data_IF_388649691164
#
_entry.id   IF_388649691164
#
_cell.length_a   1.000
_cell.length_b   1.000
_cell.length_c   1.000
_cell.angle_alpha   90.00
_cell.angle_beta   90.00
_cell.angle_gamma   90.00
#
_symmetry.space_group_name_H-M   'P 1'
#
loop_
_entity.id
_entity.type
_entity.pdbx_description
1 polymer ?
#
# COMPACT_ATOMS: atom_id res chain seq x y z
N UNK A 1 -13.85 -5.94 19.88
CA UNK A 1 -13.30 -6.02 18.40
C UNK A 1 -13.74 -4.88 17.93
N UNK A 2 -12.78 -4.06 17.52
CA UNK A 2 -12.82 -3.18 16.42
C UNK A 2 -12.64 -3.67 15.34
N UNK A 3 -14.04 -3.89 14.14
CA UNK A 3 -13.71 -4.58 12.70
C UNK A 3 -13.56 -2.94 12.28
N UNK A 4 -12.57 -2.96 11.73
CA UNK A 4 -12.45 -2.20 10.22
C UNK A 4 -12.54 -2.46 8.62
N UNK A 5 -14.02 -2.05 7.60
CA UNK A 5 -13.98 -2.96 6.44
C UNK A 5 -12.31 -2.30 5.94
N UNK A 6 -11.99 -3.46 5.26
CA UNK A 6 -10.71 -3.13 4.06
C UNK A 6 -11.39 -4.05 2.83
N UNK A 7 -10.46 -3.41 1.82
CA UNK A 7 -10.26 -3.30 0.39
C UNK A 7 -8.85 -3.64 -0.12
N UNK A 8 -8.69 -5.08 -0.60
CA UNK A 8 -7.69 -5.48 -1.15
C UNK A 8 -7.42 -5.65 -2.55
N UNK A 9 -6.81 -5.24 -3.35
CA UNK A 9 -6.72 -5.30 -4.91
C UNK A 9 -4.81 -5.62 -4.89
N UNK A 10 -4.57 -6.49 -5.84
CA UNK A 10 -3.32 -6.98 -6.94
C UNK A 10 -3.35 -7.10 -8.03
N UNK A 11 -2.32 -6.41 -8.25
CA UNK A 11 -1.90 -7.17 -9.73
C UNK A 11 -1.53 -8.49 -9.90
N UNK A 12 -2.18 -9.31 -10.36
CA UNK A 12 -1.89 -10.53 -10.95
C UNK A 12 -0.42 -11.12 -11.68
N UNK A 13 -0.45 -10.26 -12.26
CA UNK A 13 0.95 -9.86 -13.10
C UNK A 13 2.21 -9.51 -12.37
N UNK A 14 2.26 -8.50 -11.81
CA UNK A 14 3.48 -7.82 -11.05
C UNK A 14 3.61 -8.03 -9.70
N UNK A 15 2.38 -8.15 -8.63
CA UNK A 15 2.38 -8.60 -7.62
C UNK A 15 2.32 -6.90 -6.93
N UNK A 16 2.38 -6.46 -7.38
CA UNK A 16 1.70 -4.89 -6.79
C UNK A 16 0.74 -5.11 -6.07
N UNK A 17 -0.03 -4.53 -5.22
CA UNK A 17 -1.17 -4.39 -4.33
C UNK A 17 -1.22 -2.52 -3.47
N UNK A 18 -2.57 -2.79 -3.40
CA UNK A 18 -2.85 -1.81 -2.54
C UNK A 18 -4.11 -2.17 -1.51
N UNK A 19 -3.73 -2.12 -0.13
CA UNK A 19 -4.67 -2.31 0.43
C UNK A 19 -4.73 -1.32 1.13
N UNK A 20 -6.57 -0.62 1.36
CA UNK A 20 -7.21 0.48 1.95
C UNK A 20 -7.80 -0.04 3.13
N UNK A 21 -8.12 0.41 4.48
CA UNK A 21 -8.91 0.19 5.43
C UNK A 21 -9.54 1.81 5.30
N UNK A 22 -10.66 2.04 6.12
CA UNK A 22 -11.42 2.72 6.79
C UNK A 22 -11.70 2.60 8.74
N UNK A 23 -10.83 3.29 9.09
CA UNK A 23 -10.77 3.48 10.72
C UNK A 23 -11.61 4.64 11.12
N UNK A 24 -12.17 4.47 12.26
CA UNK A 24 -12.54 5.51 12.80
C UNK A 24 -14.18 5.13 12.82
N UNK A 25 -14.83 6.50 13.00
CA UNK A 25 -16.50 6.48 13.00
C UNK A 25 -16.92 7.19 12.12
N UNK A 26 -18.45 7.11 11.86
CA UNK A 26 -18.89 7.77 10.97
C UNK A 26 -18.79 8.96 10.55
N UNK A 27 -18.75 9.77 11.96
CA UNK A 27 -18.38 11.48 11.12
C UNK A 27 -17.11 11.70 11.60
N UNK A 28 -15.92 10.95 12.01
CA UNK A 28 -14.58 11.06 12.35
C UNK A 28 -13.87 9.58 11.62
N UNK A 29 -12.97 10.02 10.37
CA UNK A 29 -12.67 8.58 9.99
C UNK A 29 -11.54 8.68 9.23
N UNK A 30 -10.52 7.67 9.12
CA UNK A 30 -9.45 8.41 8.54
C UNK A 30 -8.76 6.75 7.14
N UNK A 31 -8.23 7.19 5.73
CA UNK A 31 -7.86 5.97 5.69
C UNK A 31 -6.60 5.42 5.95
N UNK A 32 -6.06 4.10 6.11
CA UNK A 32 -4.91 3.59 6.18
C UNK A 32 -4.85 2.99 4.92
N UNK A 33 -3.84 3.30 3.94
CA UNK A 33 -3.24 3.02 2.66
C UNK A 33 -2.01 2.27 2.93
N UNK A 34 -2.12 0.96 2.09
CA UNK A 34 -1.11 -0.29 2.18
C UNK A 34 -0.89 -0.18 0.87
N UNK A 35 0.20 -0.12 0.34
CA UNK A 35 1.28 -0.51 -1.09
C UNK A 35 2.27 -1.61 -0.51
N UNK A 36 1.68 -2.72 -1.42
CA UNK A 36 2.63 -3.95 -1.42
C UNK A 36 3.05 -4.42 -2.52
N UNK A 37 4.75 -4.94 -2.73
CA UNK A 37 5.22 -4.72 -4.00
C UNK A 37 6.40 -5.97 -3.22
N UNK A 38 7.15 -6.63 -4.53
CA UNK A 38 8.54 -7.35 -4.46
C UNK A 38 9.02 -6.34 -4.57
N UNK A 39 10.21 -6.53 -3.39
CA UNK A 39 11.37 -5.26 -3.17
C UNK A 39 12.70 -6.00 -2.29
N UNK A 40 13.93 -6.11 -3.28
CA UNK A 40 15.33 -6.28 -2.75
C UNK A 40 15.66 -5.71 -1.80
N UNK A 41 15.71 -6.55 -0.61
CA UNK A 41 15.90 -5.82 0.83
C UNK A 41 17.89 -6.06 0.81
N UNK A 42 18.47 -4.94 1.35
CA UNK A 42 20.04 -5.44 1.43
C UNK A 42 19.88 -5.33 2.73
N UNK A 43 20.78 -6.22 3.00
CA UNK A 43 21.29 -6.06 4.79
C UNK A 43 22.71 -6.63 4.93
N UNK A 44 23.73 -6.03 6.13
CA UNK A 44 24.76 -5.65 6.29
C UNK A 44 25.51 -5.26 5.55
N UNK A 45 25.01 -3.68 5.19
CA UNK A 45 25.72 -2.65 4.23
C UNK A 45 25.50 -3.43 3.10
N UNK A 46 24.59 -4.28 2.55
CA UNK A 46 24.98 -4.36 0.92
C UNK A 46 25.47 -6.44 1.19
N UNK A 47 26.07 -6.57 1.85
CA UNK A 47 26.76 -7.96 1.70
C UNK A 47 25.54 -9.15 1.40
N UNK A 48 24.41 -8.79 1.58
CA UNK A 48 23.80 -9.83 1.33
C UNK A 48 22.29 -9.18 0.94
N UNK A 49 21.89 -9.80 -0.16
CA UNK A 49 20.22 -9.10 -0.70
C UNK A 49 19.10 -10.32 -0.20
N UNK A 50 18.12 -9.70 -0.23
CA UNK A 50 16.81 -10.97 -0.50
C UNK A 50 15.57 -10.26 -1.09
N UNK A 51 15.12 -11.16 -1.91
CA UNK A 51 13.92 -10.69 -2.66
C UNK A 51 12.57 -10.82 -1.39
N UNK A 52 11.88 -9.29 -1.35
CA UNK A 52 10.92 -9.89 -0.48
C UNK A 52 9.23 -9.63 -1.28
N UNK A 53 9.31 -10.42 -1.54
CA UNK A 53 7.74 -10.46 -2.79
C UNK A 53 6.41 -9.77 -2.14
N UNK A 54 6.50 -9.91 -0.79
CA UNK A 54 5.49 -9.19 -0.15
C UNK A 54 5.49 -8.24 0.84
N UNK A 55 6.97 -6.82 0.29
CA UNK A 55 7.47 -5.69 1.17
C UNK A 55 6.00 -4.90 1.11
N UNK A 56 5.68 -4.57 2.28
CA UNK A 56 4.70 -3.71 2.48
C UNK A 56 4.98 -2.25 3.05
N UNK A 57 4.03 -1.36 2.81
CA UNK A 57 4.59 0.24 3.56
C UNK A 57 2.97 0.68 3.83
N UNK A 58 2.79 0.90 5.23
CA UNK A 58 1.55 1.48 5.27
C UNK A 58 1.90 2.59 5.91
N UNK A 59 0.54 3.44 5.12
CA UNK A 59 0.45 5.12 5.84
C UNK A 59 -1.02 5.21 6.04
N UNK A 60 -1.02 5.90 7.20
CA UNK A 60 -2.34 6.46 8.48
C UNK A 60 -2.55 7.94 7.79
N UNK A 61 -3.31 8.58 8.31
CA UNK A 61 -3.98 9.58 8.16
C UNK A 61 -3.90 10.48 6.80
N UNK A 62 -4.90 9.21 6.03
CA UNK A 62 -5.08 9.51 4.36
C UNK A 62 -6.44 10.01 4.36
N UNK A 63 -6.64 10.28 3.28
CA UNK A 63 -8.15 10.88 2.71
C UNK A 63 -8.03 10.25 2.00
N UNK A 64 -10.37 10.33 1.33
CA UNK A 64 -10.53 9.59 0.62
C UNK A 64 -9.89 9.71 -0.69
N UNK A 65 -9.57 10.92 -1.20
CA UNK A 65 -9.06 11.42 -2.60
C UNK A 65 -7.74 10.30 -2.27
N UNK A 66 -7.02 10.30 -1.08
CA UNK A 66 -5.56 9.45 -0.91
C UNK A 66 -6.24 7.78 -1.71
N UNK A 67 -6.90 7.70 -1.15
CA UNK A 67 -7.49 6.24 -1.24
C UNK A 67 -7.78 5.85 -2.31
N UNK A 68 -8.84 7.03 -3.66
CA UNK A 68 -8.90 6.56 -5.22
C UNK A 68 -8.03 6.70 -5.91
N UNK A 69 -7.02 7.80 -5.45
CA UNK A 69 -5.55 7.88 -6.33
C UNK A 69 -4.58 7.15 -5.79
N UNK A 70 -4.70 6.09 -5.20
CA UNK A 70 -4.11 4.80 -4.81
C UNK A 70 -4.55 3.67 -5.52
N UNK A 71 -5.71 3.83 -5.60
CA UNK A 71 -6.61 2.50 -6.50
C UNK A 71 -6.46 3.24 -7.91
N UNK A 72 -6.86 4.19 -8.45
CA UNK A 72 -6.14 4.59 -9.84
C UNK A 72 -4.98 4.29 -10.31
N UNK A 73 -3.72 4.49 -9.51
CA UNK A 73 -2.69 4.67 -9.47
C UNK A 73 -1.75 3.47 -9.62
N UNK A 74 -2.91 1.80 -8.97
CA UNK A 74 -2.74 0.93 -9.59
C UNK A 74 -3.13 0.35 -10.67
N UNK A 75 -4.08 0.59 -10.82
CA UNK A 75 -4.96 0.44 -12.34
C UNK A 75 -4.35 0.73 -13.52
N UNK A 76 -4.26 2.08 -13.53
CA UNK A 76 -3.25 2.46 -14.54
C UNK A 76 -1.59 1.79 -14.63
N UNK A 77 -1.30 1.22 -13.74
CA UNK A 77 0.34 0.83 -13.55
C UNK A 77 1.27 1.76 -13.18
N UNK A 78 1.25 3.05 -12.56
CA UNK A 78 1.85 4.23 -12.16
C UNK A 78 2.31 3.63 -10.85
N UNK A 79 3.13 2.78 -10.97
CA UNK A 79 4.51 2.11 -10.05
C UNK A 79 5.20 3.45 -9.41
N UNK A 80 5.77 4.43 -9.93
CA UNK A 80 6.32 5.25 -9.50
C UNK A 80 5.47 6.60 -8.66
N UNK A 81 4.12 6.49 -8.41
CA UNK A 81 3.50 7.67 -8.24
C UNK A 81 3.17 6.61 -6.65
N UNK A 82 2.82 5.65 -6.81
CA UNK A 82 2.26 4.36 -6.00
C UNK A 82 3.78 4.24 -4.58
N UNK A 83 5.15 4.21 -5.47
CA UNK A 83 6.48 4.18 -4.49
C UNK A 83 6.72 5.68 -4.14
N UNK A 84 5.97 6.85 -4.26
CA UNK A 84 6.64 7.76 -3.77
C UNK A 84 5.93 8.39 -2.86
N UNK A 85 4.89 8.05 -3.04
CA UNK A 85 3.56 8.77 -2.07
C UNK A 85 3.51 7.61 -1.13
N UNK A 86 3.25 6.04 -1.23
CA UNK A 86 3.03 5.43 -0.38
C UNK A 86 4.29 4.45 -0.06
N UNK A 87 5.13 4.57 -0.84
CA UNK A 87 6.26 3.26 -0.44
C UNK A 87 7.35 3.69 0.29
#
# INVERSE_FOLDING_TARGET
>A
MYFSPSLEIENTYNKHGVSISIVGDVEDYEFYIFYKRPKIKKYFFGLFQKLNEKYFTGRTNQTKYDALLAIKALLDNNLELLRTKWG
#
